data_IF_291648769855
#
_entry.id   IF_291648769855
#
_cell.length_a   1.000
_cell.length_b   1.000
_cell.length_c   1.000
_cell.angle_alpha   90.00
_cell.angle_beta   90.00
_cell.angle_gamma   90.00
#
_symmetry.space_group_name_H-M   'P 1'
#
loop_
_entity.id
_entity.type
_entity.pdbx_description
1 polymer ?
#
# COMPACT_ATOMS: atom_id res chain seq x y z
N UNK A 1 -6.71 2.55 38.91
CA UNK A 1 -7.05 0.88 38.21
C UNK A 1 -8.00 0.98 37.14
N UNK A 2 -9.02 1.79 36.88
CA UNK A 2 -10.05 1.16 36.02
C UNK A 2 -9.24 2.67 34.63
N UNK A 3 -8.75 3.75 34.73
CA UNK A 3 -8.23 4.40 33.55
C UNK A 3 -7.18 2.92 32.68
N UNK A 4 -6.61 2.36 33.27
CA UNK A 4 -5.87 1.81 32.80
C UNK A 4 -6.14 0.32 32.27
N UNK A 5 -7.47 -0.19 32.92
CA UNK A 5 -7.98 -1.32 32.35
C UNK A 5 -8.96 -0.74 30.69
N UNK A 6 -9.29 0.75 31.04
CA UNK A 6 -10.06 1.67 29.58
C UNK A 6 -8.70 1.95 28.53
N UNK A 7 -8.01 2.24 28.98
CA UNK A 7 -6.82 2.11 28.29
C UNK A 7 -6.40 0.72 27.46
N UNK A 8 -6.24 -0.39 28.27
CA UNK A 8 -6.15 -1.75 27.29
C UNK A 8 -7.46 -2.00 26.67
N UNK A 9 -8.43 -1.56 27.23
CA UNK A 9 -9.37 -2.45 26.07
C UNK A 9 -9.73 -1.16 24.72
N UNK A 10 -9.68 -0.14 24.88
CA UNK A 10 -9.36 0.63 23.83
C UNK A 10 -8.31 0.06 22.95
N UNK A 11 -7.05 -0.20 23.26
CA UNK A 11 -5.99 -0.89 22.72
C UNK A 11 -6.24 -2.19 22.26
N UNK A 12 -7.15 -2.54 22.55
CA UNK A 12 -7.53 -3.92 22.24
C UNK A 12 -8.55 -4.11 21.25
N UNK A 13 -9.71 -3.16 21.26
CA UNK A 13 -10.21 -2.26 20.28
C UNK A 13 -9.83 -2.11 19.21
N UNK A 14 -8.97 -0.88 18.97
CA UNK A 14 -7.94 -0.44 18.12
C UNK A 14 -7.76 -1.64 17.33
N UNK A 15 -6.88 -2.83 17.94
CA UNK A 15 -5.70 -3.97 17.72
C UNK A 15 -7.09 -4.55 16.59
N UNK A 16 -8.07 -5.29 17.78
CA UNK A 16 -8.79 -6.00 16.43
C UNK A 16 -9.47 -5.16 15.32
N UNK A 17 -9.98 -4.00 15.23
CA UNK A 17 -10.47 -3.12 14.47
C UNK A 17 -8.99 -3.08 12.87
N UNK A 18 -8.04 -2.65 13.48
CA UNK A 18 -7.14 -2.67 12.44
C UNK A 18 -6.81 -4.37 12.18
N UNK A 19 -6.63 -4.80 12.80
CA UNK A 19 -5.80 -6.34 12.06
C UNK A 19 -7.18 -6.91 11.51
N UNK A 20 -8.53 -6.71 12.05
CA UNK A 20 -10.04 -6.83 10.62
C UNK A 20 -9.63 -6.47 9.58
N UNK A 21 -9.60 -5.19 10.03
CA UNK A 21 -9.14 -4.37 8.36
C UNK A 21 -8.61 -4.81 7.14
N UNK A 22 -7.01 -4.78 8.25
CA UNK A 22 -5.57 -5.39 7.33
C UNK A 22 -5.71 -6.86 6.63
N UNK A 23 -6.43 -7.68 7.66
CA UNK A 23 -6.31 -9.14 7.37
C UNK A 23 -7.68 -10.03 7.04
N UNK A 24 -9.17 -9.64 7.27
CA UNK A 24 -9.99 -9.93 7.60
C UNK A 24 -10.39 -10.73 6.25
N UNK A 25 -9.83 -10.61 4.99
CA UNK A 25 -10.11 -11.26 3.83
C UNK A 25 -8.97 -12.57 3.65
N UNK A 26 -8.01 -13.07 4.07
CA UNK A 26 -7.85 -13.87 4.68
C UNK A 26 -8.14 -15.13 4.42
N UNK A 27 -7.80 -16.27 3.89
CA UNK A 27 -8.33 -17.51 3.89
C UNK A 27 -8.51 -18.21 5.30
N UNK A 28 -7.74 -17.62 5.87
CA UNK A 28 -7.37 -18.24 7.71
C UNK A 28 -8.56 -17.58 8.49
N UNK A 29 -9.31 -16.57 8.53
CA UNK A 29 -10.27 -15.70 9.02
C UNK A 29 -11.33 -16.40 8.66
N UNK A 30 -11.40 -16.68 7.19
CA UNK A 30 -13.60 -17.21 6.77
C UNK A 30 -14.26 -17.96 7.79
N UNK A 31 -15.25 -17.23 7.74
CA UNK A 31 -16.42 -17.49 9.08
C UNK A 31 -16.27 -17.18 10.32
N UNK A 32 -14.70 -16.18 10.77
CA UNK A 32 -14.47 -15.77 11.61
C UNK A 32 -15.31 -14.12 11.52
N UNK A 33 -15.39 -13.72 13.07
CA UNK A 33 -16.11 -12.68 13.44
C UNK A 33 -14.91 -11.39 13.01
N UNK A 34 -13.56 -11.57 12.62
CA UNK A 34 -12.41 -11.01 12.05
C UNK A 34 -13.07 -10.57 10.51
N UNK A 35 -13.43 -11.92 9.90
CA UNK A 35 -13.75 -11.43 8.66
C UNK A 35 -14.83 -10.86 8.08
N UNK A 36 -16.27 -10.80 9.60
CA UNK A 36 -17.01 -10.27 9.46
C UNK A 36 -17.03 -8.61 9.68
N UNK A 37 -16.36 -8.38 10.68
CA UNK A 37 -15.83 -7.27 11.04
C UNK A 37 -14.98 -6.41 9.71
N UNK A 38 -14.41 -6.95 9.02
CA UNK A 38 -13.80 -6.82 7.89
C UNK A 38 -15.30 -6.24 6.19
N UNK A 39 -15.83 -7.44 6.02
CA UNK A 39 -16.55 -6.95 5.15
C UNK A 39 -17.98 -5.88 5.93
N UNK A 40 -18.45 -5.75 7.16
CA UNK A 40 -18.63 -5.17 7.37
C UNK A 40 -17.79 -3.05 7.24
N UNK A 41 -16.67 -3.57 7.80
CA UNK A 41 -15.77 -2.15 6.83
C UNK A 41 -16.06 -1.62 6.02
N UNK A 42 -15.61 -2.33 4.64
CA UNK A 42 -14.93 -2.36 3.82
C UNK A 42 -16.63 -2.28 2.92
N UNK A 43 -17.19 -2.79 2.81
CA UNK A 43 -18.97 -3.11 2.39
C UNK A 43 -20.35 -2.03 2.97
N UNK A 44 -20.00 -3.29 4.05
CA UNK A 44 -21.35 -3.02 4.36
C UNK A 44 -21.98 -1.89 5.30
N UNK A 45 -21.05 -1.11 5.94
CA UNK A 45 -20.89 0.21 6.54
C UNK A 45 -21.48 1.17 5.15
N UNK A 46 -20.86 1.65 4.30
CA UNK A 46 -21.38 2.04 3.32
C UNK A 46 -22.72 1.26 2.25
N UNK A 47 -23.24 0.22 2.09
CA UNK A 47 -24.16 -0.26 1.85
C UNK A 47 -25.28 0.30 2.52
N UNK A 48 -24.82 0.08 3.85
CA UNK A 48 -26.01 0.22 4.80
C UNK A 48 -26.26 1.75 5.01
N UNK A 49 -25.28 2.86 5.02
CA UNK A 49 -25.41 4.33 4.78
C UNK A 49 -26.41 4.51 3.88
N UNK A 50 -25.87 3.54 1.82
CA UNK A 50 -26.79 4.26 1.17
C UNK A 50 -28.29 3.79 1.68
N UNK A 51 -28.66 2.51 1.62
CA UNK A 51 -29.95 2.11 2.47
C UNK A 51 -30.78 3.01 3.05
N UNK A 52 -29.86 3.73 4.28
CA UNK A 52 -30.52 4.77 5.03
C UNK A 52 -31.04 5.83 3.65
N UNK A 53 -29.91 6.77 3.41
CA UNK A 53 -30.20 7.43 2.56
C UNK A 53 -31.48 7.35 1.19
N UNK A 54 -31.67 6.06 0.79
CA UNK A 54 -32.27 5.77 -0.24
C UNK A 54 -33.96 5.74 0.92
N UNK A 55 -33.69 5.38 2.15
CA UNK A 55 -34.83 4.94 2.98
C UNK A 55 -35.52 6.83 3.53
N UNK A 56 -34.48 7.75 3.98
CA UNK A 56 -35.16 9.07 4.90
C UNK A 56 -35.15 10.10 3.05
N UNK A 57 -34.02 9.93 2.12
CA UNK A 57 -34.24 10.84 1.33
C UNK A 57 -34.75 10.22 -0.01
N UNK A 58 -35.02 9.12 -0.55
CA UNK A 58 -35.59 8.36 -1.78
C UNK A 58 -34.71 8.27 -2.46
N UNK A 59 -34.77 7.81 -3.68
CA UNK A 59 -33.45 7.89 -4.98
C UNK A 59 -32.85 8.69 -5.05
N UNK A 60 -33.38 9.67 -5.46
CA UNK A 60 -33.34 11.32 -4.92
C UNK A 60 -31.56 11.62 -4.45
N UNK A 61 -31.89 11.10 -3.46
CA UNK A 61 -30.58 11.40 -2.06
C UNK A 61 -29.58 9.98 -2.42
N UNK A 62 -30.26 8.71 -2.83
CA UNK A 62 -29.26 7.84 -3.12
C UNK A 62 -28.37 8.34 -4.39
N UNK A 63 -28.82 8.14 -5.58
CA UNK A 63 -28.80 9.20 -6.65
C UNK A 63 -27.14 10.14 -6.70
N UNK A 64 -27.79 11.05 -5.73
CA UNK A 64 -27.16 12.38 -5.16
C UNK A 64 -25.42 11.67 -4.55
N UNK A 65 -25.51 10.80 -3.92
CA UNK A 65 -24.09 10.34 -3.06
C UNK A 65 -23.48 9.51 -4.25
N UNK A 66 -24.34 8.53 -5.18
CA UNK A 66 -23.57 8.17 -6.22
C UNK A 66 -23.42 9.06 -7.20
N UNK A 67 -23.55 10.71 -7.48
CA UNK A 67 -23.23 11.35 -8.25
C UNK A 67 -21.75 11.52 -7.85
N UNK A 68 -21.96 12.07 -6.43
CA UNK A 68 -20.68 12.37 -5.81
C UNK A 68 -19.43 11.50 -6.04
N UNK A 69 -19.86 10.04 -5.42
CA UNK A 69 -19.00 8.91 -5.67
C UNK A 69 -18.24 8.92 -7.07
N UNK A 70 -18.97 8.97 -7.94
CA UNK A 70 -18.31 9.14 -9.47
C UNK A 70 -17.48 10.03 -9.74
N UNK A 71 -18.05 11.59 -9.13
CA UNK A 71 -17.31 12.45 -9.30
C UNK A 71 -15.61 12.41 -8.57
N UNK A 72 -15.86 12.25 -7.15
CA UNK A 72 -14.82 12.09 -6.39
C UNK A 72 -13.75 10.94 -6.55
N UNK A 73 -13.91 9.88 -6.64
CA UNK A 73 -13.48 8.60 -6.88
C UNK A 73 -13.03 7.88 -8.57
N UNK A 74 -14.13 8.04 -9.84
CA UNK A 74 -14.00 7.39 -10.67
C UNK A 74 -13.47 8.36 -11.97
N UNK A 75 -13.37 9.90 -11.38
CA UNK A 75 -12.91 11.16 -12.12
C UNK A 75 -12.01 11.17 -12.18
N UNK A 76 -10.80 12.29 -12.51
CA UNK A 76 -9.53 12.89 -11.73
C UNK A 76 -10.23 14.33 -11.48
N UNK A 77 -9.73 14.12 -9.89
CA UNK A 77 -10.05 15.45 -9.53
C UNK A 77 -9.28 15.93 -8.56
N UNK A 78 -9.19 17.39 -7.98
CA UNK A 78 -7.62 17.72 -7.41
C UNK A 78 -8.47 17.52 -5.95
N UNK A 79 -9.39 17.04 -5.60
CA UNK A 79 -9.86 16.70 -3.60
C UNK A 79 -9.06 15.74 -3.02
N UNK A 80 -8.47 14.91 -3.33
CA UNK A 80 -7.54 14.16 -2.91
C UNK A 80 -6.23 14.79 -3.17
N UNK A 81 -5.74 15.23 -3.89
CA UNK A 81 -4.86 16.11 -3.87
C UNK A 81 -4.57 17.07 -2.75
N UNK A 82 -5.83 18.48 -2.94
CA UNK A 82 -5.57 19.11 -1.58
C UNK A 82 -5.67 18.24 -0.34
N UNK A 83 -6.31 17.63 -0.10
CA UNK A 83 -6.98 16.44 1.08
C UNK A 83 -5.29 15.90 1.27
N UNK A 84 -4.90 15.89 0.75
CA UNK A 84 -3.12 15.03 0.59
C UNK A 84 -2.05 16.18 1.59
N UNK A 85 -2.19 17.57 0.88
CA UNK A 85 -1.36 18.81 0.87
C UNK A 85 -1.39 19.29 2.57
N UNK A 86 -3.23 19.05 2.43
CA UNK A 86 -3.53 19.59 3.86
C UNK A 86 -3.06 18.99 5.60
N UNK A 87 -3.15 17.38 4.86
CA UNK A 87 -2.87 16.22 5.92
C UNK A 87 -1.01 16.65 6.38
N UNK A 88 -0.43 16.72 5.40
CA UNK A 88 0.92 16.86 5.33
C UNK A 88 1.58 18.00 5.56
N UNK A 89 0.45 19.16 5.30
CA UNK A 89 0.74 20.73 5.94
C UNK A 89 0.65 20.92 7.48
N UNK A 90 -0.74 20.13 7.56
CA UNK A 90 -1.38 20.13 9.45
C UNK A 90 -0.26 19.33 9.82
N UNK A 91 0.46 18.48 9.55
CA UNK A 91 0.88 17.14 10.30
C UNK A 91 2.36 18.26 10.80
N UNK A 92 3.14 18.83 9.69
CA UNK A 92 4.07 19.87 9.91
C UNK A 92 4.49 20.27 10.45
N UNK A 93 3.09 21.54 10.38
CA UNK A 93 2.92 22.91 11.20
C UNK A 93 2.81 22.28 12.61
N UNK A 94 1.80 20.97 13.06
CA UNK A 94 2.39 20.37 14.77
C UNK A 94 3.87 20.56 14.97
N UNK A 95 4.30 19.50 14.19
CA UNK A 95 5.61 19.14 14.73
C UNK A 95 6.35 20.63 14.92
N UNK A 96 6.03 21.40 14.03
CA UNK A 96 7.05 21.97 14.26
C UNK A 96 6.54 23.12 15.97
N UNK A 97 5.37 23.27 15.89
CA UNK A 97 4.64 24.20 16.75
C UNK A 97 5.25 23.27 18.52
N UNK A 98 5.18 22.19 18.23
CA UNK A 98 5.30 21.21 19.90
C UNK A 98 6.50 20.72 20.18
N UNK A 99 7.45 20.57 18.68
CA UNK A 99 8.24 19.56 19.28
C UNK A 99 9.61 20.24 19.03
N UNK A 100 9.89 21.07 17.93
CA UNK A 100 10.82 21.58 17.16
C UNK A 100 11.63 22.97 18.66
N UNK A 101 10.22 23.25 19.55
CA UNK A 101 11.15 23.88 20.62
C UNK A 101 12.21 23.02 21.58
N UNK A 102 12.11 21.46 21.38
CA UNK A 102 12.76 21.14 22.20
C UNK A 102 14.34 20.82 21.46
N UNK A 103 14.60 21.05 20.06
CA UNK A 103 15.73 20.85 19.45
C UNK A 103 16.68 22.58 19.42
N UNK A 104 17.61 22.52 19.76
CA UNK A 104 19.33 21.16 19.81
C UNK A 104 18.73 20.64 21.20
N UNK A 105 18.43 19.66 21.09
CA UNK A 105 18.12 18.41 22.58
C UNK A 105 19.58 17.91 22.83
N UNK A 106 19.56 16.84 23.95
CA UNK A 106 20.46 16.17 23.96
C UNK A 106 21.05 15.11 23.07
N UNK A 107 19.88 14.70 22.41
CA UNK A 107 20.58 13.68 21.38
C UNK A 107 20.09 13.95 19.47
N UNK A 108 19.40 15.19 19.65
CA UNK A 108 19.15 15.95 19.23
C UNK A 108 19.83 17.28 17.95
N UNK A 109 20.37 17.33 17.25
CA UNK A 109 21.15 18.26 16.87
C UNK A 109 19.91 19.62 16.09
N UNK A 110 20.50 20.56 16.23
CA UNK A 110 19.99 22.08 15.07
C UNK A 110 19.58 21.37 13.88
N UNK A 111 20.59 21.24 12.97
CA UNK A 111 20.70 20.45 12.21
C UNK A 111 19.21 19.63 11.39
N UNK A 112 18.80 19.46 12.46
CA UNK A 112 17.63 18.66 11.81
C UNK A 112 16.15 19.44 11.48
N UNK A 113 16.38 20.77 12.41
CA UNK A 113 15.26 22.00 12.20
C UNK A 113 14.97 22.10 10.64
N UNK A 114 16.71 22.33 9.54
CA UNK A 114 16.16 22.79 8.51
C UNK A 114 16.02 21.31 7.64
N UNK A 115 16.99 20.39 8.02
CA UNK A 115 17.12 19.14 7.19
C UNK A 115 15.54 18.52 7.08
N UNK A 116 14.86 18.48 8.38
CA UNK A 116 13.45 18.32 8.29
C UNK A 116 12.24 18.90 7.24
N UNK A 117 12.54 20.25 7.14
CA UNK A 117 12.10 21.44 6.50
C UNK A 117 12.68 20.98 4.57
N UNK A 118 13.51 20.77 4.52
CA UNK A 118 14.06 20.33 3.26
C UNK A 118 13.43 19.32 2.64
N UNK A 119 13.66 18.07 3.58
CA UNK A 119 12.65 16.62 3.58
C UNK A 119 11.16 16.84 3.35
N UNK A 120 10.39 17.39 3.67
CA UNK A 120 8.90 18.01 3.50
C UNK A 120 8.45 18.40 2.07
N UNK A 121 9.57 19.90 1.75
CA UNK A 121 9.30 20.36 0.69
C UNK A 121 10.08 19.59 -0.49
N UNK A 122 10.82 18.39 -0.38
CA UNK A 122 11.34 17.38 -1.08
C UNK A 122 9.85 16.82 -1.34
N UNK A 123 9.46 16.12 -0.52
CA UNK A 123 8.24 15.22 -0.52
C UNK A 123 7.43 16.44 -1.23
N UNK A 124 6.64 16.77 -0.96
CA UNK A 124 5.46 17.60 -1.64
C UNK A 124 5.91 18.04 -2.93
N UNK A 125 7.06 17.99 -3.50
CA UNK A 125 7.99 18.67 -4.65
C UNK A 125 7.57 17.25 -5.63
N UNK A 126 7.79 16.10 -5.04
CA UNK A 126 7.65 14.45 -6.06
C UNK A 126 6.37 14.36 -5.91
N UNK A 127 5.69 14.68 -4.88
CA UNK A 127 3.84 14.51 -5.17
C UNK A 127 3.29 15.74 -6.27
N UNK A 128 3.74 16.35 -6.46
CA UNK A 128 3.60 17.91 -7.52
C UNK A 128 4.06 16.95 -8.79
N UNK A 129 5.12 16.53 -9.04
CA UNK A 129 5.27 15.61 -10.42
C UNK A 129 5.31 14.66 -10.43
N UNK A 130 4.16 13.77 -9.30
CA UNK A 130 3.61 12.07 -9.84
C UNK A 130 2.14 13.01 -10.49
N UNK A 131 1.73 13.90 -9.51
CA UNK A 131 0.27 14.36 -9.57
C UNK A 131 0.21 15.00 -11.13
N UNK A 132 1.11 15.70 -11.63
CA UNK A 132 0.87 16.31 -13.10
C UNK A 132 1.73 15.75 -14.17
N UNK A 133 1.97 14.30 -13.87
CA UNK A 133 2.70 13.50 -14.92
C UNK A 133 1.80 12.82 -16.06
N UNK A 134 1.89 12.99 -16.72
CA UNK A 134 1.03 12.47 -17.91
C UNK A 134 1.20 10.72 -17.86
N UNK A 135 -0.24 9.96 -17.85
CA UNK A 135 -0.32 8.44 -17.72
C UNK A 135 0.45 7.93 -18.64
N UNK A 136 0.50 8.19 -19.76
CA UNK A 136 0.70 7.58 -20.99
C UNK A 136 -0.02 7.61 -21.79
N UNK A 137 -0.32 8.09 -22.60
CA UNK A 137 -2.13 7.78 -23.27
C UNK A 137 -1.40 7.73 -25.01
N UNK A 138 -2.21 6.20 -25.34
CA UNK A 138 -1.91 5.69 -26.72
C UNK A 138 -2.22 6.60 -27.61
N UNK A 139 -2.06 6.89 -28.64
CA UNK A 139 -2.05 7.20 -29.85
C UNK A 139 -1.35 6.78 -31.35
N UNK A 140 -2.02 7.15 -32.57
CA UNK A 140 -1.94 6.62 -33.27
C UNK A 140 -0.40 6.78 -33.58
N UNK A 141 0.41 7.64 -33.36
CA UNK A 141 1.95 7.52 -33.44
C UNK A 141 2.77 6.34 -33.18
N UNK A 142 2.13 6.38 -31.91
CA UNK A 142 2.91 5.34 -30.38
C UNK A 142 2.43 4.05 -30.51
N UNK A 143 1.32 4.01 -30.99
CA UNK A 143 0.57 2.55 -30.70
C UNK A 143 1.42 1.34 -31.65
N UNK A 144 2.23 1.47 -32.67
CA UNK A 144 3.03 0.20 -32.95
C UNK A 144 4.07 0.20 -31.64
N UNK A 145 4.97 0.83 -31.37
CA UNK A 145 5.83 0.46 -30.21
C UNK A 145 4.98 -0.58 -28.87
N UNK A 146 4.06 -0.02 -28.55
CA UNK A 146 3.16 -0.73 -27.62
C UNK A 146 2.92 -1.80 -27.84
N UNK A 147 2.59 -2.02 -29.20
CA UNK A 147 1.91 -3.34 -29.86
C UNK A 147 3.11 -4.61 -30.01
N UNK A 148 4.69 -3.61 -30.10
CA UNK A 148 5.64 -4.79 -29.79
C UNK A 148 6.21 -4.94 -28.60
N UNK A 149 6.13 -4.24 -27.52
CA UNK A 149 6.57 -4.57 -26.37
C UNK A 149 5.48 -5.58 -25.53
N UNK A 150 3.95 -5.42 -25.87
CA UNK A 150 3.10 -5.67 -25.43
C UNK A 150 2.16 -6.86 -26.16
N UNK A 151 2.44 -7.44 -26.97
CA UNK A 151 1.87 -9.09 -28.30
C UNK A 151 0.59 -9.46 -27.09
N UNK A 152 -0.01 -9.62 -27.91
CA UNK A 152 -1.52 -10.26 -27.85
C UNK A 152 -1.32 -11.56 -27.35
N UNK A 153 -1.77 -12.16 -26.19
CA UNK A 153 -1.60 -13.18 -25.56
C UNK A 153 -2.77 -13.88 -25.26
N UNK A 154 -3.81 -13.37 -25.74
CA UNK A 154 -5.51 -13.31 -26.01
C UNK A 154 -5.53 -14.54 -24.26
N UNK A 155 -5.44 -13.89 -23.11
CA UNK A 155 -5.58 -14.43 -21.55
C UNK A 155 -5.50 -12.90 -21.08
N UNK A 156 -4.78 -11.96 -20.99
CA UNK A 156 -4.78 -10.48 -20.47
C UNK A 156 -4.88 -10.16 -21.25
N UNK A 157 -4.36 -9.56 -22.88
CA UNK A 157 -4.20 -8.53 -23.28
C UNK A 157 -5.19 -9.19 -24.84
N UNK A 158 -6.25 -9.18 -25.20
CA UNK A 158 -7.02 -9.32 -26.40
C UNK A 158 -7.28 -8.17 -27.32
N UNK A 159 -7.04 -8.29 -28.87
CA UNK A 159 -8.04 -7.54 -29.32
C UNK A 159 -9.76 -6.86 -28.92
N UNK A 160 -9.66 -5.61 -29.14
CA UNK A 160 -10.84 -4.95 -28.39
C UNK A 160 -11.06 -3.91 -29.56
N UNK A 161 -12.31 -3.49 -29.99
CA UNK A 161 -12.65 -2.82 -30.73
C UNK A 161 -13.27 -1.58 -29.94
N UNK A 162 -12.58 -0.61 -29.72
CA UNK A 162 -12.86 0.63 -28.72
C UNK A 162 -14.23 1.18 -29.06
N UNK A 163 -15.53 1.17 -28.04
CA UNK A 163 -16.74 1.74 -29.21
C UNK A 163 -16.69 3.52 -29.14
N UNK A 164 -15.42 4.26 -28.78
CA UNK A 164 -14.99 5.38 -28.79
C UNK A 164 -14.67 5.45 -29.80
N UNK A 165 -14.43 4.64 -31.20
CA UNK A 165 -13.13 5.24 -32.25
C UNK A 165 -13.88 5.56 -33.12
N UNK A 166 -15.15 6.04 -32.67
CA UNK A 166 -16.06 7.10 -34.20
C UNK A 166 -15.77 8.42 -34.10
N UNK A 167 -15.04 8.72 -33.11
CA UNK A 167 -15.04 10.74 -32.98
C UNK A 167 -13.52 10.47 -32.40
N UNK A 168 -12.19 10.03 -32.12
CA UNK A 168 -10.85 10.67 -31.68
C UNK A 168 -9.90 8.93 -31.66
N UNK A 169 -9.21 8.80 -32.46
CA UNK A 169 -8.00 8.00 -32.60
C UNK A 169 -7.02 7.88 -31.50
N UNK A 170 -7.58 8.15 -30.29
CA UNK A 170 -6.55 7.80 -29.52
C UNK A 170 -7.41 7.71 -28.06
N UNK A 171 -7.69 6.86 -27.73
CA UNK A 171 -8.14 5.99 -26.59
C UNK A 171 -8.35 4.42 -26.36
N UNK A 172 -6.75 3.95 -25.72
CA UNK A 172 -6.41 3.07 -25.07
C UNK A 172 -5.35 2.74 -24.32
N UNK A 173 -5.37 3.32 -23.50
CA UNK A 173 -4.34 3.64 -22.65
C UNK A 173 -3.49 2.62 -21.74
N UNK A 174 -2.44 2.60 -22.33
CA UNK A 174 -1.02 1.67 -21.61
C UNK A 174 0.11 2.29 -21.68
N UNK A 175 0.63 3.29 -20.84
CA UNK A 175 2.01 3.32 -20.08
C UNK A 175 2.18 3.39 -18.82
N UNK A 176 2.30 2.29 -18.27
CA UNK A 176 2.15 2.52 -16.64
C UNK A 176 3.52 2.44 -16.04
N UNK A 177 4.66 2.35 -16.67
CA UNK A 177 5.94 2.03 -16.07
C UNK A 177 6.36 3.47 -15.35
N UNK A 178 6.17 4.77 -16.13
CA UNK A 178 6.83 6.16 -15.75
C UNK A 178 5.87 6.30 -14.49
N UNK A 179 4.57 6.23 -14.22
CA UNK A 179 3.91 6.62 -13.33
C UNK A 179 4.13 5.89 -12.11
N UNK A 180 4.21 4.33 -12.50
CA UNK A 180 4.80 3.15 -11.27
C UNK A 180 6.00 3.78 -10.35
N UNK A 181 7.04 4.14 -11.38
CA UNK A 181 8.55 4.84 -10.63
C UNK A 181 8.24 5.71 -9.80
N UNK A 182 7.41 6.95 -10.08
CA UNK A 182 6.99 8.12 -10.00
C UNK A 182 6.45 7.56 -8.36
N UNK A 183 5.23 6.77 -8.69
CA UNK A 183 4.52 6.66 -7.29
C UNK A 183 5.63 5.89 -6.42
N UNK A 184 6.83 4.34 -6.66
CA UNK A 184 6.87 4.30 -6.15
C UNK A 184 8.29 5.05 -5.04
N UNK A 185 8.99 6.15 -5.87
CA UNK A 185 9.90 7.31 -5.30
C UNK A 185 8.88 8.45 -4.61
N UNK A 186 7.58 8.50 -4.65
CA UNK A 186 6.41 9.45 -4.08
C UNK A 186 7.10 8.30 -2.58
N UNK A 187 6.42 7.37 -2.73
CA UNK A 187 5.80 6.71 -1.58
C UNK A 187 6.74 6.30 -0.69
N UNK A 188 8.09 5.50 -1.11
CA UNK A 188 9.66 5.44 -0.32
C UNK A 188 10.01 6.40 0.00
N UNK A 189 10.08 7.63 -0.34
CA UNK A 189 10.26 9.10 0.47
C UNK A 189 9.45 9.25 1.44
N UNK A 190 8.01 9.50 1.16
CA UNK A 190 7.01 9.70 2.30
C UNK A 190 7.32 8.39 3.96
N UNK A 191 7.87 6.89 3.39
CA UNK A 191 7.75 6.20 4.31
C UNK A 191 9.33 6.21 5.17
N UNK A 192 10.31 6.74 4.33
CA UNK A 192 11.60 7.38 4.98
C UNK A 192 11.45 8.06 5.74
N UNK A 193 10.31 9.34 5.37
CA UNK A 193 9.97 10.48 6.06
C UNK A 193 9.34 10.09 7.63
N UNK A 194 8.21 9.13 7.59
CA UNK A 194 7.43 8.88 8.51
C UNK A 194 8.37 8.40 9.44
N UNK A 195 8.91 6.96 8.71
CA UNK A 195 10.28 6.62 9.70
C UNK A 195 10.86 7.58 10.42
N UNK A 196 11.82 8.28 10.11
CA UNK A 196 12.97 9.09 10.19
C UNK A 196 12.11 10.14 11.36
N UNK A 197 11.01 10.63 11.46
CA UNK A 197 10.11 11.27 12.00
C UNK A 197 9.67 10.86 13.19
N UNK A 198 9.17 9.72 12.94
CA UNK A 198 8.78 8.52 14.57
C UNK A 198 10.50 8.56 15.09
N UNK A 199 11.87 8.30 14.64
CA UNK A 199 12.88 7.80 15.41
C UNK A 199 13.32 9.55 15.73
N UNK A 200 13.62 10.72 15.34
CA UNK A 200 13.35 11.87 16.01
C UNK A 200 12.54 12.59 16.78
N UNK A 201 11.29 12.13 16.92
CA UNK A 201 10.39 12.27 18.03
C UNK A 201 10.81 11.79 19.46
N UNK A 202 11.05 10.47 18.93
CA UNK A 202 11.55 9.39 20.09
C UNK A 202 12.96 9.72 20.96
N UNK A 203 13.95 10.52 19.67
CA UNK A 203 15.44 10.86 20.55
C UNK A 203 14.99 12.27 21.11
N UNK A 204 14.00 13.26 20.96
CA UNK A 204 13.51 14.27 21.56
C UNK A 204 12.83 13.94 22.87
N UNK A 205 11.72 12.84 22.63
CA UNK A 205 11.51 12.44 24.27
C UNK A 205 12.67 11.59 24.96
N UNK A 206 13.57 11.11 24.27
CA UNK A 206 14.64 10.29 25.70
C UNK A 206 15.38 11.43 25.94
N UNK A 207 15.60 12.85 25.40
CA UNK A 207 16.50 14.01 25.82
C UNK A 207 15.75 14.70 27.12
N UNK A 208 14.27 15.30 26.63
CA UNK A 208 13.59 15.37 27.92
C UNK A 208 13.31 14.15 28.67
N UNK A 209 13.39 13.24 28.73
CA UNK A 209 14.03 11.94 29.99
C UNK A 209 15.09 12.32 30.65
N UNK A 210 16.01 12.88 29.97
CA UNK A 210 17.44 12.94 30.07
C UNK A 210 17.60 14.19 30.71
N UNK A 211 17.49 15.77 30.39
CA UNK A 211 17.51 16.61 30.21
C UNK A 211 16.82 16.77 32.09
N UNK A 212 15.53 16.47 31.92
CA UNK A 212 14.34 16.83 33.62
C UNK A 212 15.13 15.97 34.47
N UNK A 213 15.95 15.12 34.34
CA UNK A 213 16.47 14.02 34.84
C UNK A 213 15.79 12.86 35.79
N UNK A 214 14.63 12.47 35.10
CA UNK A 214 13.17 12.09 35.85
C UNK A 214 13.59 10.78 36.20
N UNK A 215 14.73 10.01 35.18
CA UNK A 215 15.00 8.35 36.57
C UNK A 215 15.53 8.86 37.42
N UNK A 216 16.22 10.15 38.03
CA UNK A 216 17.22 9.99 39.14
C UNK A 216 15.51 10.68 40.02
N UNK A 217 14.54 11.67 39.68
CA UNK A 217 13.80 11.64 40.59
C UNK A 217 13.18 10.39 40.98
N UNK A 218 12.83 9.73 40.16
CA UNK A 218 11.79 8.27 40.51
C UNK A 218 12.48 7.35 41.17
N UNK A 219 13.98 7.60 41.11
CA UNK A 219 14.74 6.73 41.83
C UNK A 219 14.96 6.86 43.42
N UNK A 220 15.66 8.45 43.07
CA UNK A 220 16.43 8.88 45.02
C UNK A 220 15.14 9.14 45.75
N UNK A 221 14.27 10.69 44.66
CA UNK A 221 13.35 10.68 45.62
C UNK A 221 11.98 10.29 46.06
N UNK A 222 11.61 9.58 45.29
CA UNK A 222 10.42 8.64 45.31
C UNK A 222 10.76 7.33 45.18
N UNK A 223 11.84 6.94 45.53
CA UNK A 223 12.86 5.45 45.94
C UNK A 223 12.10 4.61 44.76
N UNK A 224 11.88 4.53 43.73
CA UNK A 224 11.31 3.49 42.85
C UNK A 224 13.02 2.58 42.76
N UNK A 225 12.80 1.29 42.98
CA UNK A 225 13.72 0.68 42.37
C UNK A 225 14.63 0.88 40.79
N UNK A 226 15.56 0.68 40.87
CA UNK A 226 16.82 1.19 39.69
C UNK A 226 16.58 -0.09 38.92
N UNK A 227 15.39 -0.72 38.34
CA UNK A 227 15.24 -1.25 37.11
C UNK A 227 14.19 -0.66 36.11
N UNK A 228 14.23 -1.24 35.30
CA UNK A 228 13.58 -0.75 33.83
C UNK A 228 12.10 -1.46 33.98
N UNK A 229 11.34 -2.36 34.50
CA UNK A 229 10.36 -2.93 35.03
C UNK A 229 9.50 -2.00 35.66
N UNK A 230 10.49 -1.83 36.86
CA UNK A 230 9.79 -0.84 37.78
C UNK A 230 9.56 0.56 37.76
N UNK A 231 10.53 1.12 36.74
CA UNK A 231 10.64 2.61 36.06
C UNK A 231 9.07 3.00 34.71
N UNK A 232 9.75 1.75 33.61
CA UNK A 232 8.44 1.88 32.23
C UNK A 232 7.40 2.93 33.28
N UNK A 233 6.36 2.21 34.25
CA UNK A 233 4.93 2.48 34.00
C UNK A 233 4.89 3.80 34.83
N UNK A 234 6.05 4.83 35.52
CA UNK A 234 6.11 5.28 36.10
C UNK A 234 6.61 6.67 34.50
N UNK A 235 7.55 6.42 33.95
CA UNK A 235 8.68 6.92 32.71
C UNK A 235 7.02 6.91 31.78
N UNK A 236 6.29 6.12 31.38
CA UNK A 236 5.19 6.01 30.49
C UNK A 236 4.31 6.73 31.05
N UNK A 237 3.39 6.63 31.89
CA UNK A 237 2.74 7.06 32.70
C UNK A 237 3.07 9.11 32.47
N UNK A 238 4.39 9.34 32.82
CA UNK A 238 4.34 10.89 32.66
C UNK A 238 5.01 11.30 31.17
N UNK A 239 5.22 10.05 30.40
CA UNK A 239 5.49 11.16 29.20
C UNK A 239 4.49 10.94 28.63
N UNK A 240 3.23 10.61 28.46
CA UNK A 240 1.64 10.38 28.12
C UNK A 240 0.77 11.71 28.93
N UNK A 241 1.19 11.91 29.97
CA UNK A 241 0.87 13.15 30.90
C UNK A 241 1.19 14.55 30.30
N UNK A 242 2.90 14.39 29.74
CA UNK A 242 3.53 15.77 29.68
C UNK A 242 3.71 15.83 28.26
N UNK A 243 3.82 15.10 27.56
CA UNK A 243 4.35 14.28 26.01
C UNK A 243 3.23 14.06 25.13
N UNK A 244 1.90 14.09 25.11
CA UNK A 244 0.70 13.74 24.95
C UNK A 244 0.57 13.73 23.23
N UNK A 245 1.18 14.87 23.02
CA UNK A 245 1.17 14.96 21.08
C UNK A 245 2.11 14.68 20.89
N UNK A 246 3.44 14.47 21.13
CA UNK A 246 4.88 14.09 20.73
C UNK A 246 4.25 12.55 20.51
N UNK A 247 4.02 11.96 21.65
CA UNK A 247 3.30 10.32 21.31
C UNK A 247 2.62 10.39 20.11
N UNK A 248 1.15 10.81 20.11
CA UNK A 248 0.04 10.58 19.12
C UNK A 248 0.81 10.68 17.80
N UNK A 249 1.69 11.84 17.53
CA UNK A 249 2.33 12.12 16.05
C UNK A 249 3.50 10.80 15.73
N UNK A 250 3.87 10.79 16.96
CA UNK A 250 4.99 9.18 16.81
C UNK A 250 4.44 8.13 16.36
N UNK A 251 2.79 8.04 17.25
CA UNK A 251 1.87 6.54 16.95
C UNK A 251 1.44 6.74 15.53
N UNK A 252 1.18 8.16 14.97
CA UNK A 252 0.16 8.40 13.73
C UNK A 252 1.25 7.86 12.71
N UNK A 253 2.66 8.66 12.64
CA UNK A 253 3.66 8.41 11.57
C UNK A 253 4.21 6.94 11.60
N UNK A 254 4.50 6.05 12.71
CA UNK A 254 4.65 4.89 12.77
C UNK A 254 3.50 3.84 12.17
N UNK A 255 2.01 4.17 12.40
CA UNK A 255 1.23 3.74 11.63
C UNK A 255 1.24 3.87 9.89
N UNK A 256 1.40 5.26 9.73
CA UNK A 256 1.45 5.20 8.34
C UNK A 256 2.71 4.56 7.63
N UNK A 257 3.72 4.87 8.57
CA UNK A 257 5.02 4.31 7.99
C UNK A 257 4.92 2.16 7.91
N UNK A 258 4.01 2.28 8.15
CA UNK A 258 3.88 0.24 8.24
C UNK A 258 2.89 0.32 7.30
N UNK A 259 1.92 1.49 6.62
CA UNK A 259 0.73 1.23 5.52
C UNK A 259 1.79 1.62 4.20
N UNK A 260 2.85 2.71 4.73
CA UNK A 260 3.67 2.94 3.16
C UNK A 260 4.20 1.69 2.75
N UNK A 261 5.11 1.12 4.34
CA UNK A 261 6.00 -0.38 3.42
C UNK A 261 4.88 -1.15 3.14
N UNK A 262 3.79 -1.54 2.83
CA UNK A 262 2.93 -2.57 2.58
C UNK A 262 2.90 -1.98 1.31
N UNK A 263 2.63 -0.75 1.05
CA UNK A 263 2.23 -0.30 -0.69
C UNK A 263 3.74 -0.12 -1.49
N UNK A 264 4.87 -0.36 -0.96
CA UNK A 264 5.98 0.13 -1.37
C UNK A 264 6.10 -1.47 -2.14
N UNK A 265 6.33 -2.41 -0.91
CA UNK A 265 6.81 -3.44 -1.04
C UNK A 265 5.90 -4.09 -1.94
N UNK A 266 4.35 -3.67 -1.94
CA UNK A 266 4.00 -4.47 -3.15
C UNK A 266 4.14 -3.64 -4.49
N UNK A 267 4.47 -2.48 -4.54
CA UNK A 267 4.53 -2.06 -6.37
C UNK A 267 6.38 -2.34 -6.49
N UNK A 268 7.28 -2.26 -5.56
CA UNK A 268 8.33 -2.85 -6.00
C UNK A 268 8.11 -4.45 -6.43
N UNK A 269 7.11 -5.37 -5.50
CA UNK A 269 6.87 -6.50 -6.34
C UNK A 269 6.38 -6.38 -8.01
N UNK A 270 5.81 -5.33 -8.42
CA UNK A 270 4.93 -5.23 -9.26
C UNK A 270 5.72 -4.93 -10.22
N UNK A 271 6.98 -4.37 -10.06
CA UNK A 271 7.92 -3.91 -11.02
C UNK A 271 9.19 -5.02 -10.86
N UNK A 272 9.58 -5.15 -10.57
CA UNK A 272 10.27 -6.55 -10.32
C UNK A 272 9.54 -7.79 -11.31
N UNK A 273 8.16 -7.81 -11.30
CA UNK A 273 7.92 -9.34 -11.96
C UNK A 273 7.19 -8.69 -13.90
N UNK A 274 7.64 -7.28 -13.74
CA UNK A 274 7.20 -6.87 -15.13
C UNK A 274 5.20 -6.95 -15.00
N UNK A 275 4.18 -6.51 -13.62
CA UNK A 275 3.41 -6.43 -13.38
C UNK A 275 2.35 -5.51 -12.95
N UNK A 276 1.68 -5.24 -13.78
CA UNK A 276 0.63 -4.47 -13.27
C UNK A 276 -0.56 -4.10 -12.41
N UNK A 277 -1.21 -3.41 -11.67
CA UNK A 277 -2.08 -4.08 -10.51
C UNK A 277 -3.09 -4.30 -11.26
N UNK A 278 -4.11 -4.31 -12.51
CA UNK A 278 -4.64 -4.61 -13.49
C UNK A 278 -3.88 -5.98 -13.98
N UNK A 279 -3.01 -6.19 -14.61
CA UNK A 279 -3.09 -7.39 -14.61
C UNK A 279 -2.90 -8.21 -13.34
N UNK A 280 -2.43 -7.73 -12.32
CA UNK A 280 -2.37 -8.66 -11.22
C UNK A 280 -3.99 -9.05 -10.44
N UNK A 281 -5.20 -8.16 -10.91
CA UNK A 281 -6.49 -8.73 -10.76
C UNK A 281 -7.01 -9.46 -11.99
N UNK A 282 -6.50 -9.34 -13.64
CA UNK A 282 -6.87 -10.39 -14.62
C UNK A 282 -6.07 -12.14 -14.33
N UNK A 283 -4.92 -11.76 -13.59
CA UNK A 283 -4.36 -13.36 -14.12
C UNK A 283 -5.18 -13.69 -12.78
N UNK A 284 -5.77 -13.31 -11.46
CA UNK A 284 -6.75 -13.70 -10.35
C UNK A 284 -7.48 -14.22 -10.96
N UNK A 285 -8.04 -13.76 -11.67
CA UNK A 285 -9.46 -14.10 -12.79
C UNK A 285 -9.13 -15.45 -13.33
N UNK A 286 -8.26 -15.53 -14.09
CA UNK A 286 -7.82 -16.48 -15.16
C UNK A 286 -7.13 -17.76 -14.32
N UNK A 287 -6.59 -17.81 -13.08
CA UNK A 287 -6.47 -18.60 -12.24
C UNK A 287 -7.58 -19.04 -12.08
N UNK A 288 -8.41 -18.82 -10.78
CA UNK A 288 -10.05 -18.67 -10.80
C UNK A 288 -10.29 -19.56 -11.24
N UNK A 289 -10.85 -19.18 -12.95
CA UNK A 289 -11.73 -20.02 -14.13
C UNK A 289 -11.27 -21.16 -14.31
N UNK A 290 -9.79 -21.02 -14.27
CA UNK A 290 -9.14 -22.98 -14.86
C UNK A 290 -9.27 -23.87 -13.65
N UNK A 291 -9.17 -23.11 -12.75
CA UNK A 291 -9.50 -23.63 -11.00
C UNK A 291 -11.01 -24.69 -11.08
N UNK A 292 -12.11 -23.82 -11.18
CA UNK A 292 -13.24 -24.24 -11.38
C UNK A 292 -13.85 -25.06 -12.91
N UNK A 293 -12.87 -25.11 -13.66
CA UNK A 293 -13.02 -26.02 -14.89
C UNK A 293 -12.17 -26.79 -14.44
N UNK A 294 -11.20 -27.09 -14.10
CA UNK A 294 -10.58 -28.43 -13.49
C UNK A 294 -11.41 -29.13 -12.78
N UNK A 295 -12.28 -28.65 -11.89
CA UNK A 295 -13.00 -29.06 -10.82
C UNK A 295 -14.08 -29.32 -11.60
N UNK A 296 -14.78 -28.92 -12.45
CA UNK A 296 -16.39 -29.00 -12.88
C UNK A 296 -15.64 -30.54 -14.00
N UNK A 297 -14.35 -30.50 -14.75
CA UNK A 297 -14.28 -31.84 -15.38
C UNK A 297 -13.80 -32.68 -14.97
N UNK A 298 -13.24 -32.91 -13.47
CA UNK A 298 -13.17 -34.03 -12.72
C UNK A 298 -14.76 -34.24 -11.84
N UNK A 299 -15.35 -33.40 -11.67
CA UNK A 299 -16.69 -33.54 -11.38
C UNK A 299 -17.17 -34.46 -12.36
N UNK A 300 -17.50 -33.97 -13.96
CA UNK A 300 -17.94 -34.82 -14.76
C UNK A 300 -17.41 -36.14 -15.36
N UNK A 301 -15.76 -36.39 -14.85
CA UNK A 301 -15.15 -37.30 -14.94
C UNK A 301 -15.43 -38.63 -13.98
N UNK A 302 -15.63 -38.01 -12.91
CA UNK A 302 -16.36 -39.01 -11.84
C UNK A 302 -17.88 -39.36 -12.22
N UNK A 303 -18.19 -38.37 -12.63
CA UNK A 303 -19.96 -38.66 -12.77
C UNK A 303 -19.47 -39.98 -14.30
N UNK A 304 -19.04 -39.42 -14.94
CA UNK A 304 -19.26 -40.76 -16.40
C UNK A 304 -18.22 -41.98 -15.81
N UNK A 305 -17.61 -42.09 -14.82
CA UNK A 305 -16.96 -43.42 -14.14
C UNK A 305 -18.01 -44.04 -13.18
N UNK A 306 -18.99 -43.14 -11.99
CA UNK A 306 -20.04 -43.69 -11.85
C UNK A 306 -21.35 -44.30 -12.79
N UNK A 307 -21.73 -43.45 -14.04
CA UNK A 307 -22.24 -44.46 -15.01
C UNK A 307 -21.63 -45.35 -15.72
N UNK A 308 -20.58 -45.42 -16.07
CA UNK A 308 -19.66 -46.18 -16.90
C UNK A 308 -20.03 -47.94 -16.02
N UNK A 309 -19.60 -47.47 -14.57
CA UNK A 309 -19.53 -49.00 -13.45
C UNK A 309 -21.21 -49.49 -13.12
N UNK A 310 -22.04 -48.28 -13.56
CA UNK A 310 -23.39 -48.95 -13.99
C UNK A 310 -23.98 -50.20 -14.44
N UNK A 311 -22.90 -49.71 -16.04
CA UNK A 311 -23.29 -50.62 -16.95
C UNK A 311 -22.65 -51.87 -17.36
N UNK A 312 -21.75 -52.28 -16.35
CA UNK A 312 -20.77 -53.21 -16.32
C UNK A 312 -21.08 -54.08 -15.28
N UNK A 313 -22.15 -55.37 -15.36
CA UNK A 313 -22.51 -56.07 -14.02
C UNK A 313 -21.92 -56.56 -13.28
N UNK A 314 -22.25 -56.64 -11.85
CA UNK A 314 -21.88 -58.03 -11.10
C UNK A 314 -20.81 -57.93 -10.44
N UNK A 315 -20.12 -57.48 -8.99
CA UNK A 315 -19.28 -57.72 -8.38
C UNK A 315 -17.90 -56.96 -8.88
N UNK A 316 -17.38 -56.43 -8.13
CA UNK A 316 -15.88 -56.42 -7.25
C UNK A 316 -15.81 -54.84 -6.60
N UNK A 317 -15.85 -55.09 -5.29
CA UNK A 317 -15.49 -54.07 -4.17
C UNK A 317 -14.16 -53.89 -4.44
N UNK A 318 -13.62 -53.04 -5.12
CA UNK A 318 -12.43 -51.93 -4.85
C UNK A 318 -12.27 -51.21 -4.16
N UNK A 319 -11.10 -50.70 -3.39
CA UNK A 319 -11.64 -50.14 -2.36
C UNK A 319 -11.70 -48.84 -2.52
N UNK A 320 -12.33 -47.85 -2.02
CA UNK A 320 -12.70 -46.84 -1.86
C UNK A 320 -11.39 -45.30 -1.46
N UNK A 321 -10.57 -45.86 -0.83
CA UNK A 321 -9.17 -45.36 -0.26
C UNK A 321 -8.64 -45.28 -1.62
N UNK A 322 -8.33 -46.05 -2.89
CA UNK A 322 -7.32 -45.31 -3.78
C UNK A 322 -7.64 -44.53 -4.65
N UNK A 323 -9.25 -44.03 -4.73
CA UNK A 323 -9.38 -43.27 -5.40
C UNK A 323 -9.57 -42.15 -5.24
N UNK A 324 -9.81 -41.84 -4.08
CA UNK A 324 -9.94 -40.91 -2.77
C UNK A 324 -8.08 -40.35 -3.37
N UNK A 325 -7.21 -41.32 -2.44
CA UNK A 325 -5.85 -40.62 -2.49
C UNK A 325 -5.45 -40.34 -4.39
N UNK A 326 -6.09 -41.06 -5.42
CA UNK A 326 -5.96 -40.70 -6.78
C UNK A 326 -6.36 -39.11 -7.04
N UNK A 327 -7.33 -38.68 -6.15
CA UNK A 327 -8.24 -37.32 -6.25
C UNK A 327 -7.11 -36.05 -5.73
N UNK A 328 -6.40 -36.43 -4.55
CA UNK A 328 -6.01 -35.29 -3.70
C UNK A 328 -4.59 -35.23 -4.80
N UNK A 329 -3.72 -36.07 -4.91
CA UNK A 329 -2.84 -36.28 -5.59
C UNK A 329 -2.71 -35.29 -6.94
N UNK A 330 -3.66 -35.70 -7.53
CA UNK A 330 -4.04 -34.98 -8.74
C UNK A 330 -4.31 -33.64 -8.62
N UNK A 331 -4.67 -33.11 -7.48
CA UNK A 331 -4.97 -31.50 -7.17
C UNK A 331 -3.53 -30.73 -6.70
N UNK A 332 -2.37 -31.46 -6.43
CA UNK A 332 -0.96 -31.37 -6.24
C UNK A 332 -0.17 -31.13 -7.63
N UNK A 333 -0.41 -31.71 -8.71
CA UNK A 333 0.03 -32.15 -9.71
C UNK A 333 -0.19 -30.96 -11.31
N UNK A 334 -0.43 -29.62 -10.96
CA UNK A 334 -0.14 -28.64 -12.02
C UNK A 334 -0.60 -27.75 -11.07
N UNK A 335 0.55 -26.85 -10.34
CA UNK A 335 0.18 -25.32 -10.10
C UNK A 335 0.46 -25.03 -11.06
N UNK A 336 -1.28 -24.49 -11.57
CA UNK A 336 -1.49 -23.71 -13.22
C UNK A 336 0.17 -22.96 -13.17
N UNK A 337 0.80 -22.52 -14.16
CA UNK A 337 1.93 -22.21 -13.94
C UNK A 337 1.47 -20.91 -14.86
N UNK A 338 2.04 -19.66 -14.11
CA UNK A 338 1.65 -18.51 -14.37
C UNK A 338 2.36 -18.31 -14.73
N UNK A 339 2.34 -18.18 -16.53
CA UNK A 339 3.91 -18.09 -17.95
C UNK A 339 3.87 -16.57 -18.12
N UNK A 340 4.32 -15.85 -17.71
CA UNK A 340 3.98 -14.15 -17.67
C UNK A 340 4.87 -14.06 -18.78
N UNK A 341 4.26 -13.60 -20.14
CA UNK A 341 5.55 -13.73 -21.58
C UNK A 341 5.95 -12.11 -21.34
N UNK A 342 5.30 -11.02 -20.07
CA UNK A 342 6.10 -9.57 -20.05
C UNK A 342 6.91 -9.81 -19.14
N UNK A 343 7.24 -10.72 -18.05
CA UNK A 343 8.31 -10.74 -17.42
C UNK A 343 9.63 -11.07 -17.93
N UNK A 344 10.64 -10.24 -18.31
CA UNK A 344 11.68 -10.74 -19.12
C UNK A 344 12.95 -10.81 -18.02
N UNK A 345 12.80 -11.00 -16.56
CA UNK A 345 13.98 -10.94 -15.81
C UNK A 345 14.18 -9.67 -15.22
N UNK A 346 14.39 -9.85 -13.52
CA UNK A 346 14.71 -8.89 -12.87
C UNK A 346 15.31 -7.97 -13.09
N UNK A 347 16.76 -7.99 -13.88
CA UNK A 347 17.63 -7.14 -14.19
C UNK A 347 17.01 -6.84 -15.53
N UNK A 348 16.49 -7.05 -16.69
CA UNK A 348 15.63 -6.45 -17.66
C UNK A 348 14.72 -5.58 -17.94
N UNK A 349 13.62 -6.12 -16.26
CA UNK A 349 12.50 -5.49 -16.13
C UNK A 349 12.56 -4.12 -15.48
N UNK A 350 13.54 -3.70 -14.88
CA UNK A 350 14.53 -3.30 -14.29
C UNK A 350 14.92 -1.48 -15.03
N UNK A 351 15.69 -1.96 -16.41
CA UNK A 351 16.26 -1.62 -17.67
C UNK A 351 15.20 -1.33 -18.07
N UNK A 352 14.04 -1.48 -18.72
CA UNK A 352 13.29 -1.51 -19.64
C UNK A 352 13.24 -0.49 -20.37
N UNK A 353 13.64 0.17 -22.04
CA UNK A 353 13.56 1.48 -22.08
C UNK A 353 12.41 2.03 -22.19
N UNK A 354 11.24 1.66 -22.14
CA UNK A 354 10.27 2.37 -21.60
C UNK A 354 10.67 3.30 -20.41
N UNK A 355 10.78 2.91 -19.41
CA UNK A 355 11.31 3.39 -18.07
C UNK A 355 11.86 4.28 -18.65
N UNK A 356 13.02 4.38 -19.40
CA UNK A 356 14.36 5.50 -19.91
C UNK A 356 13.74 6.70 -21.12
N UNK A 357 13.14 5.90 -21.72
CA UNK A 357 12.47 6.65 -22.97
C UNK A 357 10.74 8.28 -22.37
N UNK A 358 10.25 7.79 -21.40
CA UNK A 358 9.48 8.34 -20.49
C UNK A 358 9.96 9.28 -19.90
N UNK A 359 11.25 9.11 -19.40
CA UNK A 359 11.96 10.23 -18.96
C UNK A 359 12.45 11.27 -20.26
N UNK A 360 12.44 10.81 -21.15
CA UNK A 360 13.06 11.02 -22.65
C UNK A 360 11.73 12.08 -22.74
N UNK A 361 10.82 11.52 -23.10
CA UNK A 361 9.41 12.49 -23.46
C UNK A 361 8.94 13.79 -22.74
N UNK A 362 9.07 12.96 -21.15
CA UNK A 362 9.24 14.67 -20.19
C UNK A 362 10.35 15.77 -20.54
N UNK A 363 11.45 15.77 -21.55
CA UNK A 363 12.25 16.32 -21.95
C UNK A 363 12.15 17.01 -23.27
N UNK A 364 11.30 16.45 -24.10
CA UNK A 364 10.30 16.89 -25.39
C UNK A 364 9.20 17.67 -24.68
N UNK A 365 8.78 18.10 -24.00
CA UNK A 365 7.75 19.42 -23.62
C UNK A 365 8.46 20.25 -22.61
N UNK A 366 9.75 20.26 -23.00
CA UNK A 366 10.49 22.09 -22.63
C UNK A 366 10.68 21.95 -21.32
N UNK A 367 11.03 20.46 -20.93
CA UNK A 367 11.66 20.54 -19.35
C UNK A 367 12.97 20.44 -19.84
N UNK A 368 13.97 21.07 -20.23
CA UNK A 368 15.58 20.41 -20.57
C UNK A 368 15.56 20.15 -18.80
N UNK A 369 16.21 18.66 -18.19
CA UNK A 369 15.59 18.27 -17.09
C UNK A 369 17.70 17.58 -16.91
N UNK A 370 18.35 17.57 -18.06
CA UNK A 370 19.47 17.24 -18.39
C UNK A 370 20.76 18.01 -17.64
N UNK A 371 20.62 19.66 -17.89
CA UNK A 371 21.26 20.44 -17.10
C UNK A 371 20.85 20.70 -16.00
N UNK A 372 19.31 20.36 -15.42
CA UNK A 372 18.96 21.25 -14.38
C UNK A 372 19.33 20.79 -13.25
N UNK A 373 19.83 21.81 -12.08
CA UNK A 373 20.68 21.11 -11.14
C UNK A 373 19.36 20.38 -10.12
N UNK A 374 18.51 20.45 -10.61
CA UNK A 374 17.09 19.72 -9.50
C UNK A 374 17.21 17.79 -10.36
N UNK A 375 17.88 17.45 -10.96
CA UNK A 375 18.03 16.16 -11.30
C UNK A 375 19.60 15.71 -10.67
N UNK A 376 20.65 16.32 -10.84
CA UNK A 376 21.64 16.39 -10.08
C UNK A 376 21.40 16.78 -8.75
N UNK A 377 20.52 17.60 -8.49
CA UNK A 377 19.86 17.40 -6.78
C UNK A 377 18.89 16.02 -6.17
N UNK A 378 18.37 15.69 -7.73
CA UNK A 378 17.84 14.55 -7.10
C UNK A 378 18.43 13.15 -7.20
N UNK A 379 19.44 12.85 -8.00
CA UNK A 379 20.78 11.96 -7.56
C UNK A 379 21.38 12.10 -6.45
N UNK A 380 21.97 13.66 -6.50
CA UNK A 380 22.22 13.70 -4.99
C UNK A 380 21.95 13.58 -3.68
N UNK A 381 20.19 13.73 -3.76
CA UNK A 381 19.58 13.04 -2.95
C UNK A 381 19.39 11.93 -2.45
N UNK A 382 18.83 11.34 -3.06
CA UNK A 382 18.75 10.01 -3.70
C UNK A 382 20.24 9.18 -2.98
N UNK A 383 21.54 9.46 -3.65
CA UNK A 383 22.57 9.15 -3.01
C UNK A 383 23.21 9.88 -1.30
N UNK A 384 22.49 10.65 -0.97
CA UNK A 384 22.07 10.81 -0.02
C UNK A 384 21.14 10.74 0.93
N UNK A 385 19.71 10.10 0.56
CA UNK A 385 19.07 8.95 1.30
C UNK A 385 19.67 7.50 1.14
N UNK A 386 20.33 7.01 0.56
CA UNK A 386 21.09 5.85 0.66
C UNK A 386 21.96 6.22 1.48
N UNK A 387 22.69 7.15 1.74
CA UNK A 387 23.89 7.00 2.49
C UNK A 387 23.63 7.61 3.92
N UNK A 388 22.17 8.68 4.26
CA UNK A 388 21.83 8.95 5.42
C UNK A 388 20.92 7.72 6.62
N UNK A 389 20.59 6.67 4.88
CA UNK A 389 19.93 5.43 5.18
C UNK A 389 20.61 4.10 6.12
N UNK A 390 21.91 4.18 5.26
CA UNK A 390 23.13 4.01 5.66
C UNK A 390 23.89 3.76 7.17
N UNK A 391 23.65 5.46 7.13
CA UNK A 391 24.36 5.87 8.89
C UNK A 391 23.35 5.58 9.66
N UNK A 392 22.18 5.74 9.26
CA UNK A 392 20.98 5.41 10.49
C UNK A 392 21.04 4.06 10.95
N UNK A 393 21.36 2.99 10.03
CA UNK A 393 21.76 1.47 10.54
C UNK A 393 23.13 1.04 10.88
N UNK A 394 23.41 1.93 10.71
CA UNK A 394 25.00 2.00 11.13
C UNK A 394 25.46 2.43 12.79
N UNK A 395 24.46 3.91 13.58
CA UNK A 395 24.60 4.03 15.07
C UNK A 395 23.02 3.34 15.65
#
# INVERSE_FOLDING_TARGET
MSLHWALICHGLITLTIVVSFLCGQWPIFQGTPISSIHRFLTFGAYQYFLRFIGAVFGDRGTNLILSVEYYCCDRPNPILQLIYLAIIGTTYYIIVKTSFSYIPGYYLSEVHRYASFLAVAVGILLFLVTSFSDPGTVKADNVSRYLSAYPYDNIIYTEKECPTYLLDRSTAAYAIDVLLALIITVDGWHFLLCIYGTIAIGLVLAGRLKELQIVHVLTVYYGVDNSLRSLAPYVVQWLLDAHNTQILLMVFMGVVSLLLAGFFAYHANLCLTNTTTNETFKWQDYISWQKKLIEARASTAALKANIAGMTTEGKLRESKCKSFFRQSLLQDTEAIVKKNVYDKGFFHNLYEPEVQDGIIASKSRGWDLEDSPFIQLLDGLMLLSLKMGIQTLLL
#
